data_IF_864224929771
#
_entry.id   IF_864224929771
#
_cell.length_a   1.000
_cell.length_b   1.000
_cell.length_c   1.000
_cell.angle_alpha   90.00
_cell.angle_beta   90.00
_cell.angle_gamma   90.00
#
_symmetry.space_group_name_H-M   'P 1'
#
loop_
_entity.id
_entity.type
_entity.pdbx_description
1 polymer ?
#
# COMPACT_ATOMS: atom_id res chain seq x y z
N UNK A 1 3.86 1.76 16.42
CA UNK A 1 3.27 2.53 15.61
C UNK A 1 1.86 1.89 15.66
N UNK A 2 0.91 2.84 16.07
CA UNK A 2 -0.59 2.36 15.81
C UNK A 2 -1.24 1.99 14.52
N UNK A 3 -1.83 1.35 14.07
CA UNK A 3 -2.51 0.94 12.50
C UNK A 3 -3.02 2.06 11.88
N UNK A 4 -3.23 3.39 12.67
CA UNK A 4 -4.01 4.58 12.10
C UNK A 4 -2.69 5.51 11.79
N UNK A 5 -1.75 5.25 12.63
CA UNK A 5 -0.34 6.42 12.24
C UNK A 5 0.58 5.76 11.10
N UNK A 6 0.32 4.27 10.83
CA UNK A 6 1.40 4.11 10.05
C UNK A 6 0.10 4.04 8.49
N UNK A 7 -1.11 3.99 8.44
CA UNK A 7 -2.46 4.14 7.05
C UNK A 7 -2.05 5.96 6.90
N UNK A 8 -1.81 6.83 8.25
CA UNK A 8 -1.64 8.03 7.61
C UNK A 8 -0.52 8.21 6.72
N UNK A 9 0.81 7.79 7.26
CA UNK A 9 1.78 7.49 6.33
C UNK A 9 1.70 7.30 5.13
N UNK A 10 1.05 6.15 4.48
CA UNK A 10 0.70 6.32 3.33
C UNK A 10 -0.56 6.95 2.58
N UNK A 11 -1.44 7.46 3.23
CA UNK A 11 -1.59 8.66 2.91
C UNK A 11 -0.97 9.40 2.51
N UNK A 12 -0.48 10.42 3.50
CA UNK A 12 0.16 11.70 3.34
C UNK A 12 1.37 11.03 2.28
N UNK A 13 1.99 9.85 2.04
CA UNK A 13 3.56 9.39 1.10
C UNK A 13 2.47 9.63 -0.60
N UNK A 14 1.09 9.13 -0.57
CA UNK A 14 0.42 9.18 -1.84
C UNK A 14 -0.11 10.63 -2.10
N UNK A 15 -0.92 11.89 -1.44
CA UNK A 15 -0.86 12.79 -1.73
C UNK A 15 -0.22 14.18 -2.15
N UNK A 16 1.21 13.82 -2.30
CA UNK A 16 1.84 14.18 -3.66
C UNK A 16 2.07 14.78 -4.60
N UNK A 17 1.97 13.06 -4.87
CA UNK A 17 1.64 12.61 -6.05
C UNK A 17 0.19 12.79 -6.88
N UNK A 18 -0.85 12.90 -5.84
CA UNK A 18 -2.32 13.53 -6.20
C UNK A 18 -2.37 15.00 -6.37
N UNK A 19 -1.52 15.52 -6.10
CA UNK A 19 -1.60 16.86 -6.14
C UNK A 19 -0.62 17.27 -7.31
N UNK A 20 0.06 16.76 -7.94
CA UNK A 20 0.76 16.82 -9.23
C UNK A 20 0.02 17.06 -10.62
N UNK A 21 -0.65 17.60 -10.91
CA UNK A 21 -1.61 17.42 -12.63
C UNK A 21 -1.11 16.88 -13.27
N UNK A 22 0.79 16.61 -13.33
CA UNK A 22 1.17 15.71 -14.28
C UNK A 22 0.85 14.29 -14.20
N UNK A 23 0.65 13.45 -13.33
CA UNK A 23 0.00 12.23 -13.02
C UNK A 23 -1.29 12.23 -13.65
N UNK A 24 -2.32 13.12 -13.48
CA UNK A 24 -3.30 12.86 -14.20
C UNK A 24 -3.10 12.94 -15.59
N UNK A 25 -2.48 13.87 -16.67
CA UNK A 25 -2.38 14.17 -17.89
C UNK A 25 -1.47 12.85 -18.87
N UNK A 26 -0.55 12.42 -18.21
CA UNK A 26 0.52 11.55 -18.39
C UNK A 26 -0.15 10.21 -18.33
N UNK A 27 0.09 8.78 -19.14
CA UNK A 27 -0.07 7.80 -18.57
C UNK A 27 0.66 6.77 -18.18
N UNK A 28 0.91 7.39 -16.81
CA UNK A 28 1.96 6.78 -16.39
C UNK A 28 1.48 5.03 -15.84
N UNK A 29 2.48 4.50 -15.70
CA UNK A 29 2.39 2.85 -15.36
C UNK A 29 2.82 2.94 -13.88
N UNK A 30 1.96 1.79 -13.47
CA UNK A 30 2.48 1.30 -12.05
C UNK A 30 3.86 2.03 -11.48
N UNK A 31 4.61 0.80 -11.96
CA UNK A 31 6.02 0.94 -10.99
C UNK A 31 6.44 2.48 -10.94
N UNK A 32 6.80 3.03 -11.60
CA UNK A 32 7.06 4.98 -11.27
C UNK A 32 6.34 4.94 -10.19
N UNK A 33 4.80 5.05 -10.10
CA UNK A 33 3.98 5.20 -8.97
C UNK A 33 4.39 4.97 -7.85
N UNK A 34 4.49 3.34 -7.69
CA UNK A 34 4.73 2.75 -6.81
C UNK A 34 6.45 3.13 -5.77
N UNK A 35 7.28 3.38 -7.13
CA UNK A 35 8.40 3.95 -6.37
C UNK A 35 8.54 5.29 -5.59
N UNK A 36 7.75 6.33 -6.39
CA UNK A 36 7.54 7.58 -6.10
C UNK A 36 6.84 7.04 -4.37
N UNK A 37 5.70 6.74 -4.69
CA UNK A 37 4.91 6.28 -3.21
C UNK A 37 6.24 5.50 -1.87
N UNK A 38 7.15 4.79 -2.03
CA UNK A 38 7.96 4.45 -1.45
C UNK A 38 8.98 5.02 -1.37
N UNK A 39 9.42 6.39 -1.81
CA UNK A 39 10.54 7.74 -1.37
C UNK A 39 9.98 8.31 -0.63
N UNK A 40 8.64 8.55 -0.62
CA UNK A 40 7.81 9.18 0.40
C UNK A 40 7.89 8.85 1.18
N UNK A 41 7.39 7.54 1.78
CA UNK A 41 7.27 7.23 2.70
C UNK A 41 8.09 6.50 3.53
N UNK A 42 9.58 6.50 3.44
CA UNK A 42 10.72 6.54 3.97
C UNK A 42 11.27 7.49 4.60
N UNK A 43 10.48 8.80 4.52
CA UNK A 43 10.38 10.28 5.43
C UNK A 43 9.35 10.01 6.91
N UNK A 44 7.92 9.28 6.46
CA UNK A 44 7.35 8.93 7.67
C UNK A 44 7.74 7.78 8.43
N UNK A 45 8.07 7.01 7.85
CA UNK A 45 8.94 5.29 8.52
C UNK A 45 10.75 5.48 9.05
N UNK A 46 11.22 6.59 9.48
CA UNK A 46 12.82 7.17 9.57
C UNK A 46 13.38 5.70 10.28
N UNK A 47 12.57 4.98 11.26
CA UNK A 47 13.37 3.95 11.99
C UNK A 47 13.35 2.17 10.99
N UNK A 48 12.67 2.24 10.16
CA UNK A 48 12.10 1.74 8.76
C UNK A 48 12.62 1.77 7.65
N UNK A 49 12.81 0.54 6.96
CA UNK A 49 12.87 0.35 5.53
C UNK A 49 11.78 0.58 4.85
N UNK A 50 11.86 1.31 3.90
CA UNK A 50 10.80 1.01 2.60
C UNK A 50 11.51 0.61 1.16
N UNK A 51 11.07 -0.79 0.94
CA UNK A 51 11.32 -1.71 -0.34
C UNK A 51 10.17 -1.44 -0.89
N UNK A 52 10.22 -1.57 -2.64
CA UNK A 52 9.54 -2.21 -3.87
C UNK A 52 10.19 -3.21 -4.18
N UNK A 53 9.14 -4.47 -4.36
CA UNK A 53 8.82 -5.40 -5.13
C UNK A 53 9.91 -6.35 -4.57
N UNK A 54 9.75 -6.02 -2.96
CA UNK A 54 10.94 -7.06 -2.06
C UNK A 54 10.63 -8.50 -1.32
N UNK A 55 11.18 -9.76 -2.24
CA UNK A 55 10.64 -10.99 -1.91
C UNK A 55 11.55 -11.72 -1.60
N UNK A 56 11.84 -11.03 -0.33
CA UNK A 56 12.46 -11.97 0.91
C UNK A 56 12.30 -11.98 2.06
N UNK A 57 12.74 -12.72 3.22
CA UNK A 57 12.03 -13.02 4.43
C UNK A 57 13.24 -14.17 5.17
N UNK A 58 13.87 -13.07 5.41
CA UNK A 58 15.43 -13.74 5.59
C UNK A 58 16.41 -13.82 4.55
N UNK A 59 16.55 -15.30 4.14
CA UNK A 59 17.27 -16.20 3.10
C UNK A 59 16.40 -16.36 1.64
N UNK A 60 14.73 -16.75 2.50
CA UNK A 60 13.87 -17.54 1.83
C UNK A 60 13.24 -16.90 0.90
N UNK A 61 12.86 -17.06 -0.52
CA UNK A 61 11.59 -16.63 -1.40
C UNK A 61 10.63 -16.30 -0.61
N UNK A 62 9.94 -14.93 0.08
CA UNK A 62 8.62 -15.04 0.42
C UNK A 62 7.25 -15.95 -0.55
N UNK A 63 6.65 -16.98 0.22
CA UNK A 63 6.10 -18.13 -0.55
C UNK A 63 4.70 -18.57 0.39
N UNK A 64 3.36 -18.01 -0.22
CA UNK A 64 2.52 -18.24 0.49
C UNK A 64 1.49 -19.62 -0.52
N UNK A 65 1.30 -20.07 0.61
CA UNK A 65 0.38 -21.83 -0.31
C UNK A 65 -1.08 -21.31 -0.22
N UNK A 66 -1.29 -21.93 -1.49
CA UNK A 66 -3.11 -21.43 -2.30
C UNK A 66 -4.25 -22.18 -1.42
N UNK A 67 -5.23 -21.59 -1.63
CA UNK A 67 -6.30 -22.68 -1.18
C UNK A 67 -6.13 -23.66 -2.48
N UNK A 68 -6.38 -24.63 -2.07
CA UNK A 68 -6.50 -26.36 -2.66
C UNK A 68 -5.43 -26.88 -3.00
N UNK A 69 -4.13 -26.10 -2.74
CA UNK A 69 -3.09 -26.72 -2.77
C UNK A 69 -1.62 -25.89 -3.25
N UNK A 70 -0.39 -26.79 -4.02
CA UNK A 70 0.68 -25.75 -3.66
C UNK A 70 1.03 -24.42 -3.47
N UNK A 71 2.16 -23.64 -4.00
CA UNK A 71 2.41 -22.67 -3.40
C UNK A 71 2.71 -21.89 -4.36
N UNK A 72 2.87 -20.25 -3.75
CA UNK A 72 3.42 -18.82 -5.06
C UNK A 72 4.37 -18.31 -4.19
N UNK A 73 5.47 -17.70 -5.16
CA UNK A 73 6.24 -16.84 -4.65
C UNK A 73 5.35 -15.38 -5.10
N UNK A 74 5.75 -14.66 -3.93
CA UNK A 74 4.86 -13.44 -3.66
C UNK A 74 6.09 -12.55 -3.52
N UNK A 75 6.24 -10.98 -4.36
CA UNK A 75 6.26 -9.80 -4.74
C UNK A 75 5.49 -8.58 -4.36
N UNK A 76 5.57 -8.32 -3.24
CA UNK A 76 4.48 -7.30 -3.00
C UNK A 76 4.76 -5.57 -3.41
N UNK A 77 4.04 -5.00 -3.85
CA UNK A 77 4.48 -3.84 -4.57
C UNK A 77 5.57 -2.90 -3.90
N UNK A 78 4.98 -2.38 -2.68
CA UNK A 78 5.59 -1.64 -1.11
C UNK A 78 5.43 -2.35 -0.28
N UNK A 79 6.97 -2.18 0.74
CA UNK A 79 6.71 -3.22 2.12
C UNK A 79 7.46 -1.84 3.04
N UNK A 80 7.11 -1.75 4.11
CA UNK A 80 7.58 -1.51 5.34
C UNK A 80 7.80 -2.37 6.49
N UNK A 81 9.38 -2.19 6.75
CA UNK A 81 9.97 -3.92 7.52
C UNK A 81 11.55 -3.09 7.83
N UNK A 82 11.58 -4.67 8.70
CA UNK A 82 13.48 -4.33 8.72
C UNK A 82 13.64 -5.75 8.41
N UNK A 83 14.81 -5.59 7.07
CA UNK A 83 15.71 -6.49 6.57
C UNK A 83 16.04 -7.84 7.45
N UNK A 84 16.46 -9.06 7.26
CA UNK A 84 16.49 -9.83 7.99
C UNK A 84 15.74 -10.02 9.54
N UNK A 85 14.89 -9.35 9.73
CA UNK A 85 14.19 -9.81 10.87
C UNK A 85 12.75 -9.80 10.57
N UNK A 86 12.60 -11.30 10.62
CA UNK A 86 11.64 -11.58 10.38
C UNK A 86 9.63 -11.40 10.77
N UNK A 87 9.79 -10.84 11.99
CA UNK A 87 8.94 -10.30 12.76
C UNK A 87 8.64 -8.67 12.88
N UNK A 88 9.39 -7.90 12.42
CA UNK A 88 9.56 -6.34 11.96
C UNK A 88 9.17 -6.32 10.66
N UNK A 89 7.42 -6.39 10.70
CA UNK A 89 6.91 -6.24 9.12
C UNK A 89 5.38 -5.16 9.65
N UNK A 90 5.54 -3.70 9.13
CA UNK A 90 4.57 -2.95 9.43
C UNK A 90 3.77 -2.90 8.43
N UNK A 91 4.17 -2.89 7.16
CA UNK A 91 2.85 -1.96 6.06
C UNK A 91 3.32 -3.15 4.42
N UNK A 92 2.19 -3.68 4.44
CA UNK A 92 2.27 -3.99 3.02
C UNK A 92 1.56 -3.47 1.98
N UNK A 93 1.57 -3.13 0.71
CA UNK A 93 0.91 -2.39 -0.29
C UNK A 93 1.04 -2.85 -1.87
N UNK A 94 -0.55 -3.17 -2.54
CA UNK A 94 -0.71 -3.73 -3.75
C UNK A 94 -1.64 -2.42 -4.18
N UNK A 95 -0.33 -1.84 -5.00
CA UNK A 95 -1.09 -0.78 -6.13
C UNK A 95 -1.47 -0.92 -7.02
N UNK A 96 -2.76 -0.32 -7.94
CA UNK A 96 -3.42 -0.50 -9.02
C UNK A 96 -3.68 0.76 -9.23
N UNK A 97 -3.59 1.05 -10.83
CA UNK A 97 -3.87 2.19 -11.50
C UNK A 97 -5.36 2.37 -12.30
N UNK A 98 -5.35 1.05 -12.91
CA UNK A 98 -6.61 1.02 -13.95
C UNK A 98 -7.46 -0.27 -13.53
N UNK A 99 -9.28 0.20 -13.79
CA UNK A 99 -10.13 -0.39 -13.39
C UNK A 99 -10.32 -1.84 -13.48
N UNK A 100 -9.58 -2.51 -14.88
CA UNK A 100 -9.88 -3.61 -15.06
C UNK A 100 -8.56 -4.35 -14.55
N UNK A 101 -8.25 -4.62 -13.70
CA UNK A 101 -7.80 -5.20 -12.96
C UNK A 101 -8.25 -6.32 -11.92
N UNK A 102 -8.02 -8.03 -12.26
CA UNK A 102 -8.07 -8.56 -11.61
C UNK A 102 -7.71 -8.43 -10.00
N UNK A 103 -8.11 -8.33 -8.94
CA UNK A 103 -7.18 -8.15 -7.56
C UNK A 103 -7.19 -9.14 -6.80
N UNK A 104 -8.25 -10.38 -7.16
CA UNK A 104 -8.13 -11.38 -5.85
C UNK A 104 -6.90 -12.09 -5.64
N UNK A 105 -5.76 -11.82 -6.63
CA UNK A 105 -4.11 -12.57 -6.60
C UNK A 105 -3.76 -11.64 -5.52
N UNK A 106 -4.03 -9.71 -5.56
CA UNK A 106 -3.90 -9.02 -4.65
C UNK A 106 -4.20 -9.44 -3.29
N UNK A 107 -5.41 -9.58 -3.29
CA UNK A 107 -6.02 -9.91 -2.00
C UNK A 107 -5.57 -11.10 -1.12
N UNK A 108 -5.27 -11.86 -1.69
CA UNK A 108 -4.64 -13.56 -1.13
C UNK A 108 -3.50 -13.04 -0.94
N UNK A 109 -2.38 -11.86 -1.76
CA UNK A 109 -1.17 -11.89 -1.08
C UNK A 109 -1.14 -11.02 0.09
N UNK A 110 -2.11 -10.48 -0.15
CA UNK A 110 -2.29 -8.85 1.60
C UNK A 110 -3.04 -9.92 2.70
N UNK A 111 -3.91 -11.09 1.92
CA UNK A 111 -4.00 -11.89 3.31
C UNK A 111 -3.04 -12.97 3.81
N UNK A 112 -2.25 -13.61 3.43
CA UNK A 112 -0.77 -14.27 3.53
C UNK A 112 -0.22 -13.65 4.01
N UNK A 113 0.14 -12.13 3.24
CA UNK A 113 1.05 -11.45 4.29
C UNK A 113 0.63 -11.04 6.19
N UNK A 114 0.06 -10.38 5.57
CA UNK A 114 -0.89 -9.95 7.21
C UNK A 114 -1.59 -11.43 8.48
N UNK A 115 -1.02 -12.22 8.15
CA UNK A 115 -1.39 -13.44 8.58
C UNK A 115 -0.86 -14.09 9.59
N UNK A 116 -1.36 -14.09 10.88
CA UNK A 116 -0.18 -14.11 12.40
C UNK A 116 0.25 -15.72 12.43
N UNK A 117 -0.34 -16.35 11.70
CA UNK A 117 0.68 -18.07 12.03
C UNK A 117 1.35 -18.74 10.18
N UNK A 118 0.72 -18.14 9.34
CA UNK A 118 0.82 -18.93 8.21
C UNK A 118 1.18 -18.03 7.50
N UNK A 119 1.70 -16.42 8.10
CA UNK A 119 2.00 -15.50 7.15
C UNK A 119 3.75 -14.81 7.73
N UNK A 120 3.38 -13.80 6.98
CA UNK A 120 4.79 -12.85 7.40
C UNK A 120 4.88 -11.56 8.38
N UNK A 121 3.46 -12.22 8.79
CA UNK A 121 3.01 -11.05 10.48
C UNK A 121 3.31 -9.52 10.10
N UNK A 122 2.77 -9.43 8.64
CA UNK A 122 2.73 -7.78 8.48
C UNK A 122 1.42 -7.36 9.25
N UNK A 123 2.04 -6.01 9.98
CA UNK A 123 0.85 -5.10 11.06
C UNK A 123 -0.28 -4.73 10.25
N UNK A 124 -0.45 -4.27 9.40
CA UNK A 124 -1.34 -4.17 8.64
C UNK A 124 -0.95 -4.23 7.17
N UNK A 125 -1.96 -4.61 5.96
CA UNK A 125 -1.93 -4.48 3.90
C UNK A 125 -2.77 -3.78 3.66
N UNK A 126 -2.74 -3.01 2.41
CA UNK A 126 -3.22 -1.77 1.95
C UNK A 126 -3.56 -2.35 0.67
N UNK A 127 -4.27 -2.89 -0.10
CA UNK A 127 -4.57 -2.86 -1.35
C UNK A 127 -5.29 -1.03 -2.03
N UNK A 128 -4.25 -0.61 -2.73
CA UNK A 128 -4.57 0.64 -3.09
C UNK A 128 -4.87 0.82 -4.52
N UNK A 129 -6.09 1.43 -5.02
CA UNK A 129 -6.60 1.88 -6.35
C UNK A 129 -6.83 3.33 -6.49
N UNK A 130 -5.85 4.33 -7.31
CA UNK A 130 -5.57 4.82 -7.47
C UNK A 130 -5.52 5.61 -8.83
N UNK A 131 -6.70 6.89 -9.03
CA UNK A 131 -7.14 7.54 -10.58
C UNK A 131 -6.45 9.08 -10.34
N UNK A 132 -5.48 8.71 -10.64
CA UNK A 132 -4.89 10.36 -11.06
C UNK A 132 -6.00 11.32 -11.32
N UNK A 133 -5.83 11.10 -13.30
CA UNK A 133 -7.06 12.43 -13.50
C UNK A 133 -8.02 12.84 -13.20
N UNK A 134 -8.51 12.16 -12.33
CA UNK A 134 -10.10 12.23 -11.39
C UNK A 134 -9.89 12.72 -9.70
N UNK A 135 -8.70 12.74 -9.63
CA UNK A 135 -8.16 12.83 -7.99
C UNK A 135 -8.99 11.92 -7.44
N UNK A 136 -8.70 10.85 -7.27
CA UNK A 136 -9.83 9.42 -6.72
C UNK A 136 -9.00 8.06 -6.46
N UNK A 137 -9.75 7.73 -4.90
CA UNK A 137 -9.28 6.57 -4.49
C UNK A 137 -10.09 5.60 -4.57
N UNK A 138 -10.20 4.56 -5.67
CA UNK A 138 -11.11 3.52 -5.91
C UNK A 138 -11.12 2.63 -5.02
N UNK A 139 -10.38 1.88 -4.80
CA UNK A 139 -10.54 0.56 -3.50
C UNK A 139 -9.01 1.38 -2.84
N UNK A 140 -8.93 1.20 -0.96
CA UNK A 140 -8.54 1.59 -0.44
C UNK A 140 -9.05 0.33 1.07
N UNK A 141 -8.65 -0.74 0.85
CA UNK A 141 -9.01 -2.44 1.63
C UNK A 141 -7.97 -2.38 2.41
N UNK A 142 -7.93 -2.44 3.72
CA UNK A 142 -6.93 -2.54 4.64
C UNK A 142 -7.30 -3.79 4.73
N UNK A 143 -6.36 -4.98 5.09
CA UNK A 143 -6.28 -6.13 5.61
C UNK A 143 -5.51 -6.47 6.93
N UNK A 144 -5.96 -6.90 7.85
CA UNK A 144 -5.16 -7.31 9.40
C UNK A 144 -5.65 -8.82 9.83
N UNK A 145 -4.51 -9.43 10.24
CA UNK A 145 -4.54 -11.08 10.58
C UNK A 145 -5.04 -11.91 9.64
N UNK A 146 -4.79 -11.77 8.60
CA UNK A 146 -5.02 -11.94 7.01
C UNK A 146 -6.66 -12.06 6.32
N UNK A 147 -7.30 -11.03 6.92
CA UNK A 147 -8.65 -10.48 6.76
C UNK A 147 -9.11 -9.18 6.30
N UNK A 148 -9.94 -8.92 5.96
CA UNK A 148 -10.08 -7.29 5.20
C UNK A 148 -10.98 -7.23 6.62
N UNK A 149 -10.38 -5.77 7.38
CA UNK A 149 -10.93 -4.97 8.13
C UNK A 149 -11.53 -3.97 8.10
N UNK A 150 -12.84 -3.85 7.95
CA UNK A 150 -13.77 -2.66 8.06
C UNK A 150 -13.48 -1.59 8.49
N UNK A 151 -13.31 -1.57 10.13
CA UNK A 151 -12.91 -0.27 10.65
C UNK A 151 -12.00 0.49 10.24
N UNK A 152 -10.67 0.00 10.10
CA UNK A 152 -9.48 0.40 9.28
C UNK A 152 -9.96 0.92 7.85
N UNK A 153 -10.25 -0.02 6.79
CA UNK A 153 -10.70 0.08 5.92
C UNK A 153 -11.87 1.79 5.60
N UNK A 154 -12.49 1.91 6.39
CA UNK A 154 -13.84 3.03 6.51
C UNK A 154 -12.60 4.18 7.23
N UNK A 155 -12.01 4.37 8.36
CA UNK A 155 -10.94 5.36 8.81
C UNK A 155 -10.38 5.48 7.32
N UNK A 156 -9.63 4.69 6.56
CA UNK A 156 -8.20 4.81 5.38
C UNK A 156 -9.21 5.93 4.31
N UNK A 157 -10.33 5.33 4.02
CA UNK A 157 -11.33 5.95 3.43
C UNK A 157 -11.58 7.13 3.28
N UNK A 158 -11.62 7.69 4.77
CA UNK A 158 -12.08 8.61 5.33
C UNK A 158 -11.54 9.82 5.33
N UNK A 159 -10.16 9.29 5.82
CA UNK A 159 -8.52 10.04 5.09
C UNK A 159 -8.08 10.56 4.36
N UNK A 160 -8.28 9.71 3.42
CA UNK A 160 -8.34 9.87 1.66
C UNK A 160 -9.17 11.24 1.23
N UNK A 161 -10.34 10.42 1.48
CA UNK A 161 -11.51 11.86 0.77
C UNK A 161 -11.29 13.12 1.92
N UNK A 162 -11.11 12.93 2.81
CA UNK A 162 -10.61 14.53 3.33
C UNK A 162 -9.41 15.23 2.63
N UNK A 163 -8.42 14.40 2.82
CA UNK A 163 -7.08 14.90 1.73
C UNK A 163 -7.30 15.06 0.61
N UNK A 164 -8.10 14.62 -0.35
CA UNK A 164 -8.40 14.80 -1.23
C UNK A 164 -9.44 16.11 -1.57
N UNK A 165 -10.36 16.53 -0.87
CA UNK A 165 -11.22 17.95 -0.68
C UNK A 165 -10.19 19.08 -0.24
N UNK A 166 -9.53 18.57 0.50
CA UNK A 166 -8.38 19.97 1.34
C UNK A 166 -7.26 20.25 -0.09
N UNK A 167 -7.18 19.54 -1.26
CA UNK A 167 -6.15 19.32 -1.76
C UNK A 167 -7.12 20.39 -2.88
N UNK A 168 -8.65 19.92 -3.21
CA UNK A 168 -9.45 20.64 -3.75
C UNK A 168 -9.65 22.17 -3.88
N UNK A 169 -9.67 21.79 -2.54
CA UNK A 169 -10.34 23.79 -1.67
C UNK A 169 -8.82 24.51 -1.83
N UNK A 170 -7.34 24.29 -1.90
CA UNK A 170 -6.45 25.11 -2.40
C UNK A 170 -6.18 25.97 -3.17
N UNK A 171 -6.15 26.76 -3.12
CA UNK A 171 -6.36 28.00 -4.28
C UNK A 171 -4.99 27.78 -5.39
N UNK A 172 -5.40 27.58 -6.27
CA UNK A 172 -4.58 27.68 -7.58
C UNK A 172 -2.77 28.47 -7.65
N UNK A 173 -2.22 28.12 -7.23
CA UNK A 173 -0.82 29.49 -7.01
C UNK A 173 -0.31 29.80 -6.33
N UNK A 174 0.25 28.77 -5.09
CA UNK A 174 1.28 28.68 -4.14
C UNK A 174 2.66 27.97 -4.43
N UNK A 175 3.40 28.28 -5.72
CA UNK A 175 4.35 28.04 -5.68
C UNK A 175 5.02 28.92 -7.16
#
# INVERSE_FOLDING_TARGET
MEDREILAGLVASTMPLMADERYGRLKIRERPIMHRIAVNLEHYFPDWEVDTDYNRHGEEVKRLQRPGGGTKNIEPDILVHIKGEPLANLLAVELKLSDNNDIEDDIFKLKGLTHTEQGFVYRVGVLLQLHFARKAVVICNVFKAGERNEELTGWLREAFEKAIADLKKAPEGAA
#
